data_IF_504116046769
#
_entry.id   IF_504116046769
#
_cell.length_a   1.000
_cell.length_b   1.000
_cell.length_c   1.000
_cell.angle_alpha   90.00
_cell.angle_beta   90.00
_cell.angle_gamma   90.00
#
_symmetry.space_group_name_H-M   'P 1'
#
loop_
_entity.id
_entity.type
_entity.pdbx_description
1 polymer ?
#
# COMPACT_ATOMS: atom_id res chain seq x y z
N UNK A 1 -27.16 23.25 -23.61
CA UNK A 1 -26.27 22.56 -23.77
C UNK A 1 -25.22 22.59 -22.41
N UNK A 2 -24.89 21.48 -21.38
CA UNK A 2 -24.10 22.11 -20.45
C UNK A 2 -22.86 21.37 -21.06
N UNK A 3 -21.61 21.93 -21.26
CA UNK A 3 -20.43 21.52 -21.64
C UNK A 3 -20.22 20.78 -20.08
N UNK A 4 -20.19 19.79 -20.26
CA UNK A 4 -19.20 18.14 -19.72
C UNK A 4 -17.64 18.72 -19.82
N UNK A 5 -17.21 19.39 -19.11
CA UNK A 5 -15.83 19.42 -19.18
C UNK A 5 -15.15 18.13 -18.81
N UNK A 6 -14.74 17.44 -19.74
CA UNK A 6 -14.22 16.52 -19.82
C UNK A 6 -13.11 15.89 -18.86
N UNK A 7 -12.99 16.09 -17.77
CA UNK A 7 -11.58 15.59 -17.16
C UNK A 7 -11.17 14.86 -17.60
N UNK A 8 -9.72 14.68 -17.72
CA UNK A 8 -9.45 13.17 -17.86
C UNK A 8 -9.10 12.31 -17.32
N UNK A 9 -9.75 11.30 -16.93
CA UNK A 9 -9.50 10.03 -16.03
C UNK A 9 -8.15 10.38 -15.03
N UNK A 10 -7.47 10.28 -13.78
CA UNK A 10 -6.49 10.07 -13.38
C UNK A 10 -6.51 9.21 -12.78
N UNK A 11 -5.00 8.17 -13.54
CA UNK A 11 -5.16 6.62 -13.21
C UNK A 11 -4.07 6.45 -12.60
N UNK A 12 -3.98 5.75 -11.68
CA UNK A 12 -3.11 5.89 -10.23
C UNK A 12 -2.50 4.27 -10.11
N UNK A 13 -1.01 4.09 -10.71
CA UNK A 13 -1.43 2.19 -10.34
C UNK A 13 -1.07 1.42 -9.19
N UNK A 14 -1.79 0.51 -8.62
CA UNK A 14 -1.44 0.28 -7.53
C UNK A 14 -1.05 -1.08 -7.15
N UNK A 15 -0.35 -1.80 -6.06
CA UNK A 15 0.25 -2.91 -5.76
C UNK A 15 1.29 -3.37 -6.85
N UNK A 16 2.07 -2.60 -6.75
CA UNK A 16 3.99 -2.97 -7.34
C UNK A 16 4.19 -4.02 -7.28
N UNK A 17 4.33 -4.44 -6.16
CA UNK A 17 4.77 -5.20 -5.49
C UNK A 17 3.87 -7.06 -5.63
N UNK A 18 2.92 -7.34 -6.46
CA UNK A 18 1.60 -8.05 -6.20
C UNK A 18 3.08 -9.58 -6.23
N UNK A 19 1.47 -10.58 -5.85
CA UNK A 19 2.21 -11.95 -5.24
C UNK A 19 3.22 -12.42 -6.73
N UNK A 20 2.49 -12.88 -7.83
CA UNK A 20 3.06 -13.39 -8.89
C UNK A 20 4.80 -12.57 -9.21
N UNK A 21 4.66 -11.40 -9.27
CA UNK A 21 6.45 -10.60 -9.24
C UNK A 21 7.35 -11.44 -7.82
N UNK A 22 6.95 -11.79 -7.01
CA UNK A 22 7.37 -12.19 -5.50
C UNK A 22 7.84 -13.38 -5.75
N UNK A 23 6.75 -14.64 -6.54
CA UNK A 23 7.09 -15.83 -7.28
C UNK A 23 8.17 -15.94 -8.27
N UNK A 24 8.07 -14.97 -9.13
CA UNK A 24 8.82 -14.89 -10.27
C UNK A 24 10.17 -14.38 -10.15
N UNK A 25 10.40 -13.41 -9.04
CA UNK A 25 11.87 -13.31 -8.13
C UNK A 25 12.36 -14.40 -7.33
N UNK A 26 11.56 -15.11 -6.69
CA UNK A 26 12.08 -16.93 -6.08
C UNK A 26 12.27 -17.58 -6.70
N UNK A 27 11.73 -18.11 -8.02
CA UNK A 27 12.13 -18.72 -8.44
C UNK A 27 13.51 -18.63 -9.56
N UNK A 28 13.43 -17.14 -10.10
CA UNK A 28 14.66 -16.71 -10.41
C UNK A 28 15.76 -16.99 -9.40
N UNK A 29 15.69 -16.68 -8.09
CA UNK A 29 16.68 -16.73 -7.36
C UNK A 29 17.41 -17.90 -7.07
N UNK A 30 16.33 -19.35 -7.20
CA UNK A 30 17.02 -20.55 -7.36
C UNK A 30 17.42 -20.87 -8.81
N UNK A 31 17.18 -20.40 -9.63
CA UNK A 31 17.71 -20.67 -10.92
C UNK A 31 19.10 -20.09 -11.17
N UNK A 32 19.44 -18.69 -10.75
CA UNK A 32 20.61 -17.95 -10.85
C UNK A 32 21.24 -18.76 -9.75
N UNK A 33 21.06 -18.88 -8.12
CA UNK A 33 22.12 -19.90 -7.53
C UNK A 33 22.51 -21.41 -8.25
N UNK A 34 21.87 -21.94 -8.92
CA UNK A 34 22.04 -23.33 -9.30
C UNK A 34 23.08 -23.01 -10.85
N UNK A 35 22.87 -22.17 -11.59
CA UNK A 35 23.70 -21.82 -12.39
C UNK A 35 24.84 -21.08 -11.94
N UNK A 36 24.72 -20.09 -11.22
CA UNK A 36 26.29 -19.81 -10.34
C UNK A 36 27.11 -20.27 -10.00
N UNK A 37 26.69 -21.53 -9.06
CA UNK A 37 27.10 -22.32 -8.81
C UNK A 37 27.61 -23.71 -9.63
N UNK A 38 27.40 -23.99 -10.68
CA UNK A 38 27.51 -24.24 -11.98
C UNK A 38 28.74 -24.14 -12.54
N UNK A 39 28.62 -22.71 -13.02
CA UNK A 39 29.61 -21.84 -13.19
C UNK A 39 30.57 -21.99 -12.55
N UNK A 40 30.72 -21.64 -10.92
CA UNK A 40 32.07 -21.41 -10.30
C UNK A 40 32.97 -22.94 -10.05
N UNK A 41 31.76 -23.45 -9.82
CA UNK A 41 32.32 -25.02 -9.90
C UNK A 41 33.03 -25.53 -11.00
N UNK A 42 32.79 -25.30 -11.76
CA UNK A 42 33.48 -25.22 -13.11
C UNK A 42 35.17 -24.44 -13.33
N UNK A 43 34.58 -23.21 -12.81
CA UNK A 43 35.85 -22.55 -12.90
C UNK A 43 37.11 -22.77 -11.51
N UNK A 44 36.63 -23.38 -10.56
CA UNK A 44 37.06 -23.79 -9.17
C UNK A 44 37.23 -25.37 -8.62
N UNK A 45 37.75 -26.44 -9.76
CA UNK A 45 37.89 -27.53 -9.17
C UNK A 45 38.17 -27.94 -8.59
N UNK A 46 37.58 -28.17 -7.39
CA UNK A 46 38.24 -28.98 -6.21
C UNK A 46 38.19 -30.61 -6.08
N UNK A 47 38.33 -31.54 -5.59
CA UNK A 47 38.15 -32.37 -5.59
C UNK A 47 37.54 -32.81 -4.04
N UNK A 48 36.10 -32.16 -3.84
CA UNK A 48 35.22 -32.40 -3.35
C UNK A 48 34.10 -31.40 -3.30
N UNK A 49 33.15 -31.33 -2.03
CA UNK A 49 32.03 -30.22 -2.36
C UNK A 49 32.59 -28.72 -2.02
N UNK A 50 32.24 -28.44 -3.08
CA UNK A 50 33.16 -27.04 -3.33
C UNK A 50 32.33 -25.58 -2.21
N UNK A 51 32.56 -25.83 -1.00
CA UNK A 51 32.37 -24.94 -0.11
C UNK A 51 32.34 -23.59 -0.53
N UNK A 52 33.06 -23.22 -1.16
CA UNK A 52 32.89 -21.52 -1.84
C UNK A 52 32.32 -21.45 -2.51
N UNK A 53 32.24 -22.28 -4.19
CA UNK A 53 30.70 -22.32 -4.81
C UNK A 53 29.78 -21.83 -4.61
N UNK A 54 29.42 -22.64 -3.49
CA UNK A 54 28.11 -22.79 -2.78
C UNK A 54 27.78 -21.15 -2.23
N UNK A 55 28.49 -20.96 -1.62
CA UNK A 55 28.59 -19.02 -1.39
C UNK A 55 28.35 -18.11 -1.87
N UNK A 56 29.66 -18.27 -3.07
CA UNK A 56 29.93 -17.06 -4.08
C UNK A 56 28.36 -17.42 -4.76
N UNK A 57 27.90 -18.87 -5.35
CA UNK A 57 26.82 -18.91 -6.00
C UNK A 57 25.65 -17.73 -4.93
N UNK A 58 25.46 -18.00 -3.70
CA UNK A 58 24.58 -17.56 -2.98
C UNK A 58 24.96 -15.98 -3.45
N UNK A 59 25.90 -15.78 -3.35
CA UNK A 59 26.57 -14.46 -3.41
C UNK A 59 25.33 -13.62 -4.89
N UNK A 60 25.56 -14.25 -6.27
CA UNK A 60 25.76 -14.43 -7.24
C UNK A 60 24.39 -14.40 -7.83
N UNK A 61 23.44 -15.12 -6.71
CA UNK A 61 21.86 -15.40 -6.67
C UNK A 61 21.41 -13.99 -6.04
N UNK A 62 21.89 -13.51 -5.19
CA UNK A 62 21.22 -12.27 -4.29
C UNK A 62 21.49 -11.04 -5.23
N UNK A 63 22.46 -10.73 -5.84
CA UNK A 63 23.02 -9.60 -7.08
C UNK A 63 21.90 -10.03 -7.91
N UNK A 64 21.82 -11.29 -8.40
CA UNK A 64 20.98 -11.07 -9.79
C UNK A 64 19.94 -11.00 -9.58
N UNK A 65 19.09 -11.87 -8.49
CA UNK A 65 18.33 -11.27 -8.17
C UNK A 65 17.83 -9.57 -7.80
N UNK A 66 18.05 -8.98 -7.23
CA UNK A 66 18.07 -7.51 -6.86
C UNK A 66 18.31 -6.88 -7.97
N UNK A 67 19.11 -7.32 -9.50
CA UNK A 67 19.03 -6.41 -10.39
C UNK A 67 17.34 -6.98 -11.16
N UNK A 68 17.07 -8.22 -10.96
CA UNK A 68 16.35 -8.22 -11.42
C UNK A 68 14.85 -7.75 -10.87
N UNK A 69 14.96 -8.01 -9.63
CA UNK A 69 13.50 -7.47 -9.05
C UNK A 69 13.49 -6.24 -9.65
N UNK A 70 14.35 -5.24 -9.34
CA UNK A 70 14.46 -3.91 -10.21
C UNK A 70 13.73 -3.62 -11.55
N UNK A 71 14.35 -4.19 -12.30
CA UNK A 71 13.48 -4.66 -13.50
C UNK A 71 12.62 -4.88 -13.90
N UNK A 72 11.94 -5.73 -13.42
CA UNK A 72 10.27 -6.36 -13.30
C UNK A 72 9.25 -5.58 -12.62
N UNK A 73 10.00 -4.99 -11.58
CA UNK A 73 8.79 -3.64 -10.99
C UNK A 73 8.30 -2.69 -12.01
N UNK A 74 9.49 -2.59 -13.03
CA UNK A 74 9.61 -1.06 -13.94
C UNK A 74 8.46 -1.70 -15.18
N UNK A 75 8.58 -3.20 -15.33
CA UNK A 75 7.92 -3.85 -16.93
C UNK A 75 7.04 -4.78 -16.79
N UNK A 76 6.72 -5.23 -14.95
CA UNK A 76 5.83 -6.02 -15.18
C UNK A 76 4.19 -4.98 -13.59
N UNK A 77 3.73 -4.35 -14.68
CA UNK A 77 3.11 -4.09 -13.39
C UNK A 77 1.71 -5.16 -12.84
N UNK A 78 1.48 -4.92 -11.82
CA UNK A 78 0.28 -5.72 -11.24
C UNK A 78 -1.47 -5.59 -12.01
N UNK A 79 -1.41 -4.84 -12.80
CA UNK A 79 -2.64 -4.21 -13.74
C UNK A 79 -3.78 -3.96 -13.07
N UNK A 80 -3.24 -3.66 -11.56
CA UNK A 80 -4.35 -3.19 -10.94
C UNK A 80 -4.18 -1.50 -11.03
N UNK A 81 -5.14 -0.83 -11.08
CA UNK A 81 -5.20 1.18 -10.70
C UNK A 81 -6.38 1.12 -10.39
N UNK A 82 -5.90 2.20 -9.61
CA UNK A 82 -7.51 3.33 -9.09
C UNK A 82 -7.69 4.33 -9.94
N UNK A 83 -8.57 4.48 -10.28
CA UNK A 83 -8.88 5.81 -11.20
C UNK A 83 -10.27 6.87 -10.54
N UNK A 84 -9.58 7.78 -10.77
CA UNK A 84 -10.92 8.90 -10.43
C UNK A 84 -10.97 9.67 -11.82
N UNK A 85 -12.91 9.29 -11.67
CA UNK A 85 -13.19 9.78 -13.18
C UNK A 85 -13.99 11.06 -12.59
N UNK A 86 -15.06 11.61 -13.23
CA UNK A 86 -16.35 12.45 -12.82
C UNK A 86 -17.35 12.06 -12.32
N UNK A 87 -17.02 10.73 -12.66
CA UNK A 87 -18.51 9.91 -12.38
C UNK A 87 -17.95 8.67 -10.40
N UNK A 88 -16.77 9.09 -10.05
CA UNK A 88 -16.39 8.59 -9.14
C UNK A 88 -14.98 7.86 -8.89
N UNK A 89 -14.76 7.11 -7.87
CA UNK A 89 -13.46 6.48 -8.11
C UNK A 89 -13.98 5.13 -7.97
N UNK A 90 -12.87 4.48 -8.94
CA UNK A 90 -13.05 2.95 -9.14
C UNK A 90 -11.75 1.90 -8.94
N UNK A 91 -11.99 1.01 -8.73
CA UNK A 91 -10.85 -0.28 -8.52
C UNK A 91 -10.82 -0.69 -10.26
N UNK A 92 -9.62 -0.60 -10.73
CA UNK A 92 -9.82 -1.44 -11.89
C UNK A 92 -8.44 -2.75 -12.18
N UNK A 93 -8.75 -3.94 -12.63
CA UNK A 93 -8.17 -4.88 -12.70
C UNK A 93 -8.47 -5.03 -13.95
N UNK A 94 -7.27 -5.01 -14.85
CA UNK A 94 -7.09 -5.92 -16.59
C UNK A 94 -8.38 -5.31 -17.41
N UNK A 95 -8.74 -4.21 -17.16
CA UNK A 95 -9.95 -3.20 -17.84
C UNK A 95 -11.14 -3.28 -17.31
N UNK A 96 -11.34 -4.75 -16.16
CA UNK A 96 -12.00 -4.83 -15.35
C UNK A 96 -12.51 -3.93 -14.35
N UNK A 97 -13.89 -3.02 -13.80
CA UNK A 97 -14.02 -2.37 -12.61
C UNK A 97 -14.24 -3.92 -11.49
N UNK A 98 -13.56 -3.90 -10.34
CA UNK A 98 -13.28 -4.41 -9.13
C UNK A 98 -14.13 -3.55 -8.38
N UNK A 99 -14.01 -2.60 -8.15
CA UNK A 99 -14.89 -1.82 -7.46
C UNK A 99 -15.17 -0.68 -7.98
N UNK A 100 -16.36 0.02 -7.53
CA UNK A 100 -17.00 1.54 -7.49
C UNK A 100 -17.81 2.11 -6.74
N UNK A 101 -17.05 3.55 -6.45
CA UNK A 101 -17.69 4.45 -5.15
C UNK A 101 -18.08 5.34 -6.29
N UNK A 102 -19.55 5.44 -6.53
CA UNK A 102 -19.90 6.60 -7.43
C UNK A 102 -20.27 8.18 -6.84
N UNK A 103 -20.44 9.08 -7.26
CA UNK A 103 -20.65 10.08 -6.77
C UNK A 103 -22.01 10.73 -6.15
N UNK A 104 -23.19 9.90 -6.51
CA UNK A 104 -24.25 9.60 -6.57
C UNK A 104 -24.48 9.05 -5.29
N UNK A 105 -23.61 8.39 -4.98
CA UNK A 105 -23.92 7.56 -3.30
C UNK A 105 -23.14 8.45 -2.60
N UNK A 106 -23.83 8.18 -1.01
CA UNK A 106 -23.21 8.93 -0.07
C UNK A 106 -22.01 8.81 0.67
N UNK A 107 -20.76 8.75 0.12
CA UNK A 107 -19.59 8.41 0.17
C UNK A 107 -19.13 9.22 1.13
N UNK A 108 -18.26 8.49 2.36
CA UNK A 108 -17.58 9.17 3.14
C UNK A 108 -16.24 8.55 3.06
N UNK A 109 -14.93 9.50 3.49
CA UNK A 109 -13.97 9.77 3.40
C UNK A 109 -12.93 9.10 4.88
N UNK A 110 -12.64 8.09 5.09
CA UNK A 110 -11.89 7.76 7.09
C UNK A 110 -10.07 7.84 6.77
N UNK A 111 -9.81 9.03 7.06
CA UNK A 111 -8.32 8.96 7.20
C UNK A 111 -7.51 8.60 8.66
N UNK A 112 -6.88 7.97 8.16
CA UNK A 112 -6.05 7.39 9.70
C UNK A 112 -4.45 7.03 9.49
N UNK A 113 -3.99 6.90 10.38
CA UNK A 113 -2.56 6.77 10.89
C UNK A 113 -2.01 5.59 11.71
N UNK A 114 -0.56 4.93 11.59
CA UNK A 114 -0.31 4.39 12.99
C UNK A 114 1.25 4.01 12.49
N UNK A 115 1.91 4.31 13.65
CA UNK A 115 3.49 3.86 13.66
C UNK A 115 3.76 2.42 13.46
N UNK A 116 4.56 1.98 12.07
CA UNK A 116 4.87 0.57 12.12
C UNK A 116 5.92 0.23 12.76
N UNK A 117 5.57 -0.69 14.18
CA UNK A 117 6.56 -1.35 14.74
C UNK A 117 7.89 -2.46 14.68
N UNK A 118 7.01 -3.18 13.18
CA UNK A 118 7.39 -4.21 12.98
C UNK A 118 6.75 -5.21 11.85
N UNK A 119 7.67 -4.96 10.55
CA UNK A 119 6.88 -5.15 9.33
C UNK A 119 8.44 -5.60 8.20
N UNK A 120 7.98 -6.59 7.72
CA UNK A 120 9.55 -7.49 7.02
C UNK A 120 10.09 -6.22 6.05
N UNK A 121 9.43 -5.41 5.59
CA UNK A 121 9.57 -4.79 4.44
C UNK A 121 9.64 -3.24 4.52
N UNK A 122 9.04 -2.69 6.00
CA UNK A 122 9.04 -1.41 5.82
C UNK A 122 9.66 -0.96 7.42
N UNK A 123 11.23 0.03 6.96
CA UNK A 123 11.96 0.36 7.78
C UNK A 123 11.31 0.84 8.82
N UNK A 124 11.37 0.76 10.16
CA UNK A 124 11.09 0.73 11.80
C UNK A 124 10.92 2.28 11.72
N UNK A 125 10.28 2.62 12.23
CA UNK A 125 9.24 4.55 12.57
C UNK A 125 8.75 4.55 11.23
N UNK A 126 8.49 4.20 10.39
CA UNK A 126 7.59 4.73 9.33
C UNK A 126 6.09 4.51 9.46
N UNK A 127 5.47 5.61 8.85
CA UNK A 127 3.57 5.85 9.44
C UNK A 127 3.48 4.74 8.23
N UNK A 128 2.38 3.89 8.46
CA UNK A 128 1.38 3.64 7.88
C UNK A 128 0.31 4.99 7.45
N UNK A 129 -0.12 5.47 6.55
CA UNK A 129 -1.27 6.37 6.23
C UNK A 129 -1.71 5.58 5.45
N UNK A 130 -3.46 5.72 5.58
CA UNK A 130 -4.33 5.13 5.08
C UNK A 130 -5.43 5.97 4.68
N UNK A 131 -6.57 5.97 3.26
CA UNK A 131 -7.79 6.61 3.13
C UNK A 131 -8.99 5.16 2.48
N UNK A 132 -9.74 5.52 3.20
CA UNK A 132 -10.89 4.65 2.64
C UNK A 132 -12.10 5.24 2.30
N UNK A 133 -12.41 5.16 0.64
CA UNK A 133 -13.88 5.55 0.47
C UNK A 133 -14.96 4.50 1.08
N UNK A 134 -15.99 5.37 1.89
CA UNK A 134 -16.93 4.05 2.44
C UNK A 134 -17.96 4.72 1.42
N UNK A 135 -18.83 3.68 1.20
CA UNK A 135 -20.56 3.85 1.11
C UNK A 135 -21.16 2.36 1.15
N UNK A 136 -22.04 2.80 1.99
CA UNK A 136 -23.30 1.89 2.85
C UNK A 136 -21.87 0.65 3.60
N UNK A 137 -21.65 -0.10 2.68
CA UNK A 137 -20.84 -1.52 3.62
C UNK A 137 -19.60 -1.87 2.40
N UNK A 138 -19.66 -1.14 1.79
CA UNK A 138 -18.53 -1.38 0.78
C UNK A 138 -17.43 0.03 1.09
N UNK A 139 -16.12 -0.81 1.10
CA UNK A 139 -14.68 0.02 1.28
C UNK A 139 -13.76 -0.03 0.05
N UNK A 140 -13.29 1.00 -0.04
CA UNK A 140 -12.38 1.07 -0.79
C UNK A 140 -11.02 1.73 -0.20
N UNK A 141 -10.19 1.02 0.49
CA UNK A 141 -8.97 1.15 1.25
C UNK A 141 -7.72 1.53 0.79
N UNK A 142 -7.11 2.43 0.46
CA UNK A 142 -6.09 2.77 -0.22
C UNK A 142 -5.19 3.00 0.74
N UNK A 143 -3.83 3.23 0.80
CA UNK A 143 -2.94 3.39 1.93
C UNK A 143 -1.24 2.93 1.29
N UNK A 144 -0.21 3.62 2.40
CA UNK A 144 1.27 4.20 2.00
C UNK A 144 1.54 3.84 3.04
N UNK A 145 3.14 3.58 3.05
CA UNK A 145 4.04 3.41 3.98
C UNK A 145 4.86 4.74 4.11
N UNK A 146 5.12 5.84 4.81
CA UNK A 146 5.59 7.44 4.66
C UNK A 146 6.72 7.16 5.48
N UNK A 147 8.19 7.73 5.45
CA UNK A 147 8.88 8.14 6.10
C UNK A 147 8.48 9.27 7.22
N UNK A 148 8.98 9.06 8.57
CA UNK A 148 8.69 9.90 9.13
C UNK A 148 8.69 11.79 8.77
N UNK A 149 10.16 11.71 8.34
CA UNK A 149 10.37 13.40 7.58
C UNK A 149 8.87 13.43 6.37
N UNK A 150 8.90 12.75 5.65
CA UNK A 150 7.78 12.97 4.50
C UNK A 150 6.39 12.81 5.11
N UNK A 151 5.67 12.53 6.40
CA UNK A 151 4.92 12.90 7.06
C UNK A 151 5.01 14.55 7.88
N UNK A 152 6.10 14.63 7.81
CA UNK A 152 6.13 15.90 9.06
C UNK A 152 5.93 17.25 7.67
N UNK A 153 6.00 16.97 6.44
CA UNK A 153 6.30 18.23 5.73
C UNK A 153 4.78 17.77 5.05
N UNK A 154 3.87 16.55 5.14
CA UNK A 154 2.93 16.56 4.23
C UNK A 154 1.57 17.44 4.76
N UNK A 155 0.88 18.05 4.35
CA UNK A 155 -0.21 18.89 4.31
C UNK A 155 -1.28 18.65 4.87
N UNK A 156 -1.88 17.39 4.78
CA UNK A 156 -3.25 17.06 5.21
C UNK A 156 -2.49 16.03 6.57
N UNK A 157 -1.59 16.31 7.01
CA UNK A 157 -1.14 15.36 8.30
C UNK A 157 -2.13 15.52 9.23
N UNK A 158 -2.59 16.31 9.42
CA UNK A 158 -3.33 16.67 10.64
C UNK A 158 -5.19 15.89 10.56
N UNK A 159 -5.60 15.53 9.24
CA UNK A 159 -6.48 15.13 8.56
C UNK A 159 -6.70 13.56 9.14
N UNK A 160 -5.35 12.87 9.25
CA UNK A 160 -5.36 11.60 9.40
C UNK A 160 -5.03 11.50 11.00
N UNK A 161 -6.21 10.69 11.68
CA UNK A 161 -6.44 10.21 12.56
C UNK A 161 -5.94 8.88 13.24
N UNK A 162 -4.96 9.13 14.48
CA UNK A 162 -4.25 8.18 15.07
C UNK A 162 -5.03 7.28 15.51
N UNK A 163 -5.19 5.84 14.64
CA UNK A 163 -5.53 4.66 15.28
C UNK A 163 -4.79 4.51 16.50
N UNK A 164 -5.15 4.08 17.52
CA UNK A 164 -4.87 3.19 18.99
C UNK A 164 -4.87 2.15 18.69
N UNK A 165 -3.52 1.63 19.15
CA UNK A 165 -2.76 0.45 19.46
C UNK A 165 -3.85 -0.41 20.62
N UNK A 166 -3.73 -1.63 20.17
CA UNK A 166 -4.78 -2.68 20.82
C UNK A 166 -4.64 -2.79 22.24
N UNK A 167 -3.18 -2.40 22.55
CA UNK A 167 -2.81 -2.36 23.86
C UNK A 167 -2.87 -0.76 24.66
N UNK A 168 -2.93 -0.05 24.24
CA UNK A 168 -3.34 1.03 24.53
C UNK A 168 -4.71 1.34 25.19
N UNK A 169 -5.77 0.59 24.64
CA UNK A 169 -7.31 0.59 25.18
C UNK A 169 -7.35 0.19 26.09
N UNK A 170 -6.34 -1.07 26.42
CA UNK A 170 -6.38 -2.23 27.47
C UNK A 170 -6.02 -1.28 28.97
N UNK A 171 -5.12 -0.56 28.53
CA UNK A 171 -4.54 0.18 29.92
C UNK A 171 -4.99 1.78 30.20
N UNK A 172 -5.76 2.50 29.69
CA UNK A 172 -6.71 3.24 30.05
C UNK A 172 -7.84 3.41 30.02
N UNK A 173 -8.74 2.59 31.05
CA UNK A 173 -10.22 3.21 31.13
C UNK A 173 -10.61 4.49 31.62
N UNK A 174 -10.59 5.49 30.86
CA UNK A 174 -10.74 6.76 31.13
C UNK A 174 -12.16 6.94 31.79
N UNK A 175 -11.96 8.15 32.74
CA UNK A 175 -12.63 8.89 33.58
C UNK A 175 -13.98 10.06 32.97
N UNK A 176 -14.70 9.69 31.52
CA UNK A 176 -15.18 10.58 30.96
C UNK A 176 -16.25 9.87 30.26
N UNK A 177 -17.06 9.16 30.66
CA UNK A 177 -18.30 8.47 30.15
C UNK A 177 -18.80 9.00 28.47
N UNK A 178 -18.80 10.20 28.25
CA UNK A 178 -19.65 10.88 27.14
C UNK A 178 -18.65 10.82 26.02
N UNK A 179 -17.58 11.59 26.24
CA UNK A 179 -16.61 11.57 25.49
C UNK A 179 -15.98 10.67 25.05
N UNK A 180 -15.77 9.35 25.74
CA UNK A 180 -15.13 8.27 25.43
C UNK A 180 -16.54 7.18 25.03
N UNK A 181 -17.42 7.77 24.70
CA UNK A 181 -18.06 7.04 23.92
C UNK A 181 -18.11 7.34 22.35
N UNK A 182 -17.83 8.89 22.28
CA UNK A 182 -17.39 9.69 20.79
C UNK A 182 -16.38 8.82 20.36
N UNK A 183 -15.78 8.90 21.22
CA UNK A 183 -13.81 8.59 20.52
C UNK A 183 -14.20 6.76 20.09
N UNK A 184 -14.81 6.34 21.17
CA UNK A 184 -14.64 4.81 21.30
C UNK A 184 -15.68 4.25 19.75
N UNK A 185 -16.61 5.44 19.11
CA UNK A 185 -17.24 5.15 18.17
C UNK A 185 -16.72 5.36 17.06
N UNK A 186 -15.44 6.55 17.10
CA UNK A 186 -14.40 6.96 16.01
C UNK A 186 -13.68 5.55 16.09
N UNK A 187 -12.98 5.47 17.03
CA UNK A 187 -11.88 4.38 17.32
C UNK A 187 -12.25 2.93 16.66
N UNK A 188 -13.88 2.61 16.50
CA UNK A 188 -14.41 1.64 15.93
C UNK A 188 -14.36 1.12 14.47
N UNK A 189 -14.18 2.42 13.97
CA UNK A 189 -15.00 3.03 12.75
C UNK A 189 -13.40 2.89 12.07
N UNK A 190 -12.27 3.73 12.32
CA UNK A 190 -10.88 3.13 12.13
C UNK A 190 -10.35 1.91 12.38
N UNK A 191 -10.91 1.09 13.15
CA UNK A 191 -10.19 -0.65 13.05
C UNK A 191 -11.05 -1.17 12.33
N UNK A 192 -12.04 -1.12 11.56
CA UNK A 192 -12.92 -1.31 10.72
C UNK A 192 -12.67 -1.22 9.72
N UNK A 193 -11.87 0.17 8.88
CA UNK A 193 -11.85 0.28 7.45
C UNK A 193 -10.20 -0.33 8.25
N UNK A 194 -9.19 -0.35 9.12
CA UNK A 194 -8.19 -1.01 9.00
C UNK A 194 -8.22 -2.80 9.01
N UNK A 195 -9.55 -2.81 9.36
CA UNK A 195 -9.66 -4.43 8.91
C UNK A 195 -9.80 -5.16 7.53
N UNK A 196 -10.75 -3.90 6.78
CA UNK A 196 -11.20 -4.06 5.47
C UNK A 196 -9.65 -3.88 4.69
N UNK A 197 -8.93 -3.10 5.12
CA UNK A 197 -7.54 -2.72 4.52
C UNK A 197 -6.50 -3.74 4.26
N UNK A 198 -6.25 -4.62 5.93
CA UNK A 198 -6.00 -5.58 5.63
C UNK A 198 -6.16 -7.09 4.69
N UNK A 199 -7.45 -6.83 4.26
CA UNK A 199 -7.66 -7.92 3.76
C UNK A 199 -7.79 -7.73 1.83
N UNK A 200 -8.05 -6.34 1.94
CA UNK A 200 -8.44 -5.62 0.25
C UNK A 200 -7.70 -4.34 -0.39
N UNK A 201 -6.96 -4.05 1.07
CA UNK A 201 -6.58 -2.50 0.73
C UNK A 201 -5.49 -2.63 -0.05
N UNK A 202 -5.48 -1.38 -1.46
CA UNK A 202 -4.12 -1.35 -2.38
C UNK A 202 -3.22 -0.20 -1.86
N UNK A 203 -1.96 -0.94 -2.27
CA UNK A 203 -0.90 -0.40 -2.08
C UNK A 203 -0.37 0.64 -2.70
N UNK A 204 -0.22 1.78 -2.30
CA UNK A 204 0.70 3.25 -3.17
C UNK A 204 2.30 3.47 -2.95
N UNK A 205 2.94 4.14 -4.05
CA UNK A 205 3.63 4.80 -3.09
C UNK A 205 3.59 6.25 -2.40
N UNK A 206 4.46 7.10 -2.27
CA UNK A 206 3.93 7.86 -1.33
C UNK A 206 3.64 8.73 -2.25
N UNK A 207 4.41 8.73 -2.99
CA UNK A 207 4.21 10.14 -4.40
C UNK A 207 2.00 9.91 -4.98
N UNK A 208 2.23 8.57 -5.42
CA UNK A 208 1.27 7.99 -5.84
C UNK A 208 0.07 8.48 -4.68
N UNK A 209 0.42 8.26 -3.54
CA UNK A 209 -0.54 8.43 -2.64
C UNK A 209 -0.98 10.09 -2.36
N UNK A 210 -0.31 10.60 -2.35
CA UNK A 210 -0.05 12.18 -1.75
C UNK A 210 -1.30 12.74 -3.23
N UNK A 211 -0.53 12.21 -4.70
CA UNK A 211 -1.50 12.56 -5.91
C UNK A 211 -3.00 12.16 -5.58
N UNK A 212 -3.05 11.01 -4.91
CA UNK A 212 -4.25 10.14 -4.86
C UNK A 212 -5.38 11.27 -4.09
N UNK A 213 -4.65 11.76 -2.84
CA UNK A 213 -5.27 12.34 -2.04
C UNK A 213 -5.93 13.78 -2.53
N UNK A 214 -4.90 14.57 -3.05
CA UNK A 214 -4.73 15.82 -3.89
C UNK A 214 -5.85 16.04 -4.70
N UNK A 215 -6.03 14.88 -5.67
CA UNK A 215 -7.07 14.64 -6.69
C UNK A 215 -8.49 14.31 -6.28
N UNK A 216 -8.47 13.56 -5.04
CA UNK A 216 -9.86 13.13 -4.30
C UNK A 216 -10.39 14.39 -3.62
N UNK A 217 -9.53 15.30 -2.96
CA UNK A 217 -10.29 16.52 -1.88
C UNK A 217 -10.02 17.71 -2.87
N UNK A 218 -9.84 17.54 -4.36
CA UNK A 218 -9.80 18.68 -5.46
C UNK A 218 -11.20 18.78 -6.38
N UNK A 219 -11.47 16.91 -6.55
CA UNK A 219 -12.49 16.90 -7.60
C UNK A 219 -14.04 16.28 -6.22
N UNK A 220 -13.68 15.62 -5.36
CA UNK A 220 -14.97 15.61 -4.41
C UNK A 220 -14.72 16.30 -3.01
N UNK A 221 -14.75 17.48 -2.84
CA UNK A 221 -14.75 18.50 -1.43
C UNK A 221 -15.62 17.78 -0.63
N UNK A 222 -16.95 17.11 -1.28
CA UNK A 222 -18.26 17.24 -0.13
C UNK A 222 -17.30 15.88 0.49
N UNK A 223 -16.93 15.08 -0.21
CA UNK A 223 -16.48 14.00 0.94
C UNK A 223 -15.68 14.16 1.90
N UNK A 224 -15.02 15.01 1.76
CA UNK A 224 -13.68 15.66 3.06
C UNK A 224 -14.35 14.87 4.63
N UNK A 225 -13.57 14.11 5.40
CA UNK A 225 -13.81 14.32 6.73
C UNK A 225 -14.14 15.41 7.56
N UNK A 226 -15.53 15.32 8.33
CA UNK A 226 -15.95 16.04 8.99
C UNK A 226 -15.38 16.19 10.42
N UNK A 227 -13.87 17.02 10.33
CA UNK A 227 -13.33 17.24 11.87
C UNK A 227 -14.12 17.93 12.83
#
# INVERSE_FOLDING_TARGET
MTFETTQQPLTIPVDREHGRLRLAILLSFIVIWVFGYAIINALLPNMGLNLLAIILGFGAAYLGTAVLERYLKQHWPSGRAVQLDAKGVRLMQGGAVQENMATDADVSLILWRFEVKKRARVPKGHWMLAGALRSDERYLPVYTFMPPGDLEAYEYRESFKVLAGKRERETHPQNNLRQDLRLAGEQRRLMEAENVRWVSGVEMTTDEFKLYIDGLLTRYPEWRPLN
#
